data_IF_155319913877
#
_entry.id   IF_155319913877
#
_cell.length_a   1.000
_cell.length_b   1.000
_cell.length_c   1.000
_cell.angle_alpha   90.00
_cell.angle_beta   90.00
_cell.angle_gamma   90.00
#
_symmetry.space_group_name_H-M   'P 1'
#
loop_
_entity.id
_entity.type
_entity.pdbx_description
1 polymer ?
#
# COMPACT_ATOMS: atom_id res chain seq x y z
N UNK A 1 -1.00 11.79 -38.72
CA UNK A 1 -1.80 12.60 -37.77
C UNK A 1 -1.76 12.08 -36.33
N UNK A 2 -0.77 13.18 -35.48
CA UNK A 2 -0.67 12.02 -34.02
C UNK A 2 -1.52 12.46 -33.38
N UNK A 3 -2.34 11.96 -32.51
CA UNK A 3 -2.74 12.60 -31.25
C UNK A 3 -2.17 12.43 -29.98
N UNK A 4 -1.53 13.21 -29.70
CA UNK A 4 -0.54 13.32 -28.43
C UNK A 4 -1.62 13.49 -27.10
N UNK A 5 -2.63 12.94 -27.32
CA UNK A 5 -3.47 12.68 -25.69
C UNK A 5 -2.90 11.46 -24.83
N UNK A 6 -2.29 12.80 -23.91
CA UNK A 6 -1.27 12.43 -22.79
C UNK A 6 -2.37 11.35 -21.77
N UNK A 7 -3.59 12.00 -22.08
CA UNK A 7 -4.52 10.67 -21.58
C UNK A 7 -5.48 10.13 -22.89
N UNK A 8 -5.98 8.62 -22.64
CA UNK A 8 -6.77 8.06 -22.89
C UNK A 8 -6.90 6.29 -22.39
N UNK A 9 -8.23 5.98 -23.16
CA UNK A 9 -8.59 4.28 -23.19
C UNK A 9 -8.12 3.67 -24.18
N UNK A 10 -7.85 2.14 -23.85
CA UNK A 10 -7.67 1.22 -24.97
C UNK A 10 -8.51 -0.17 -24.29
N UNK A 11 -8.69 -0.82 -24.92
CA UNK A 11 -9.23 -2.21 -25.69
C UNK A 11 -11.14 -1.90 -24.60
N UNK A 12 -11.14 -1.33 -25.04
CA UNK A 12 -13.22 -1.09 -24.78
C UNK A 12 -13.10 -0.45 -23.06
N UNK A 13 -12.70 0.04 -22.72
CA UNK A 13 -12.53 0.94 -21.33
C UNK A 13 -11.60 -0.35 -20.54
N UNK A 14 -11.22 -1.49 -20.55
CA UNK A 14 -10.29 -2.35 -19.67
C UNK A 14 -9.01 -1.10 -19.23
N UNK A 15 -8.56 -0.68 -19.85
CA UNK A 15 -7.40 0.58 -19.37
C UNK A 15 -7.39 1.63 -19.58
N UNK A 16 -7.10 2.61 -18.92
CA UNK A 16 -7.05 4.33 -18.71
C UNK A 16 -6.01 4.30 -18.54
N UNK A 17 -4.83 5.10 -19.61
CA UNK A 17 -3.56 5.63 -19.18
C UNK A 17 -4.00 6.96 -19.11
N UNK A 18 -3.09 7.64 -18.13
CA UNK A 18 -2.98 8.70 -17.67
C UNK A 18 -1.80 9.56 -17.79
N UNK A 19 -0.94 10.55 -18.78
CA UNK A 19 0.38 10.90 -19.12
C UNK A 19 0.29 11.83 -18.16
N UNK A 20 1.25 12.41 -17.54
CA UNK A 20 1.13 13.36 -16.49
C UNK A 20 0.81 13.19 -15.22
N UNK A 21 0.64 14.45 -14.27
CA UNK A 21 0.40 14.16 -13.28
C UNK A 21 -0.97 13.89 -12.60
N UNK A 22 -1.74 13.31 -11.81
CA UNK A 22 -3.04 13.01 -11.60
C UNK A 22 -2.93 14.10 -9.88
N UNK A 23 -4.11 15.13 -9.69
CA UNK A 23 -4.01 15.77 -8.24
C UNK A 23 -5.24 15.12 -7.75
N UNK A 24 -5.12 14.45 -6.80
CA UNK A 24 -6.22 14.70 -6.15
C UNK A 24 -6.67 15.69 -5.04
N UNK A 25 -7.96 16.47 -4.64
CA UNK A 25 -8.04 17.34 -4.00
C UNK A 25 -8.21 17.36 -2.91
N UNK A 26 -8.09 18.21 -1.45
CA UNK A 26 -8.63 17.52 0.06
C UNK A 26 -10.07 17.10 0.19
N UNK A 27 -10.11 15.88 0.70
CA UNK A 27 -11.65 15.45 0.63
C UNK A 27 -12.10 14.43 -0.48
N UNK A 28 -10.82 14.30 -1.55
CA UNK A 28 -11.28 12.86 -2.19
C UNK A 28 -10.97 11.69 -1.94
N UNK A 29 -11.61 10.60 -2.06
CA UNK A 29 -11.56 9.37 -1.80
C UNK A 29 -11.29 8.47 -3.13
N UNK A 30 -10.47 7.70 -3.27
CA UNK A 30 -9.96 6.76 -4.05
C UNK A 30 -10.16 5.77 -3.44
N UNK A 31 -11.36 4.57 -3.78
CA UNK A 31 -11.79 3.04 -3.52
C UNK A 31 -11.12 1.70 -4.50
N UNK A 32 -10.40 1.34 -3.73
CA UNK A 32 -9.72 0.34 -4.65
C UNK A 32 -10.56 -1.21 -3.69
N UNK A 33 -11.24 -1.74 -4.54
CA UNK A 33 -12.27 -3.08 -4.45
C UNK A 33 -11.13 -4.17 -4.20
N UNK A 34 -11.83 -4.73 -3.70
CA UNK A 34 -11.22 -6.59 -2.54
C UNK A 34 -10.91 -7.12 -4.17
N UNK A 35 -9.40 -7.33 -4.31
CA UNK A 35 -8.76 -8.62 -5.04
C UNK A 35 -8.16 -7.65 -6.00
N UNK A 36 -8.35 -6.11 -5.84
CA UNK A 36 -7.73 -5.06 -6.97
C UNK A 36 -6.16 -4.72 -6.37
N UNK A 37 -5.20 -4.34 -7.64
CA UNK A 37 -3.86 -4.10 -6.81
C UNK A 37 -3.37 -2.84 -7.73
N UNK A 38 -2.49 -1.82 -7.05
CA UNK A 38 -2.17 -1.02 -7.32
C UNK A 38 -0.57 -1.13 -6.71
N UNK A 39 0.29 -1.08 -7.96
CA UNK A 39 2.06 -1.22 -8.38
C UNK A 39 2.43 -0.07 -8.07
N UNK A 40 3.59 0.06 -7.56
CA UNK A 40 4.65 1.11 -7.65
C UNK A 40 3.96 2.19 -6.40
N UNK A 41 3.17 2.19 -5.77
CA UNK A 41 3.09 2.98 -4.79
C UNK A 41 3.98 3.27 -3.71
N UNK A 42 4.36 4.36 -3.33
CA UNK A 42 5.62 4.57 -2.70
C UNK A 42 4.94 4.31 -1.55
N UNK A 43 5.50 3.57 -0.44
CA UNK A 43 5.27 3.54 0.76
C UNK A 43 4.75 4.27 1.47
N UNK A 44 5.32 5.66 1.24
CA UNK A 44 4.80 6.75 2.24
C UNK A 44 3.73 7.32 2.50
N UNK A 45 2.97 6.32 1.83
CA UNK A 45 1.34 6.56 1.77
C UNK A 45 0.97 5.47 2.40
N UNK A 46 1.46 4.81 2.49
CA UNK A 46 0.68 3.35 3.75
C UNK A 46 0.29 3.85 5.26
N UNK A 47 -0.28 3.59 5.78
CA UNK A 47 -0.57 3.94 7.30
C UNK A 47 0.46 2.90 7.57
N UNK A 48 0.87 4.04 8.61
CA UNK A 48 2.17 3.10 9.26
C UNK A 48 1.88 2.16 9.89
N UNK A 49 2.63 0.99 10.52
CA UNK A 49 2.28 0.07 11.28
C UNK A 49 2.30 0.27 12.56
N UNK A 50 1.45 -0.16 13.84
CA UNK A 50 1.53 0.20 14.90
C UNK A 50 3.04 0.05 15.74
N UNK A 51 3.36 1.17 16.57
CA UNK A 51 5.22 0.98 17.20
C UNK A 51 4.94 -0.19 17.76
N UNK A 52 5.72 -0.59 18.12
CA UNK A 52 6.90 -1.80 18.59
C UNK A 52 7.45 -1.50 19.46
N UNK A 53 7.25 -1.79 20.93
CA UNK A 53 8.21 -1.33 22.00
C UNK A 53 9.57 -2.27 22.25
N UNK A 54 10.58 -1.71 22.18
CA UNK A 54 11.86 -2.39 22.06
C UNK A 54 11.88 -3.62 23.03
N UNK A 55 12.12 -4.62 22.22
CA UNK A 55 12.23 -6.35 22.95
C UNK A 55 13.79 -5.56 24.00
N UNK A 56 13.04 -6.10 25.07
CA UNK A 56 13.92 -6.93 26.87
C UNK A 56 14.20 -8.23 27.11
N UNK A 57 13.57 -8.92 26.28
CA UNK A 57 13.70 -10.21 26.65
C UNK A 57 15.42 -11.08 26.61
N UNK A 58 15.02 -11.95 27.80
CA UNK A 58 16.51 -12.33 28.44
C UNK A 58 16.38 -13.95 27.86
N UNK A 59 15.32 -14.56 27.10
CA UNK A 59 15.23 -15.82 26.72
C UNK A 59 14.82 -16.10 25.34
N UNK A 60 14.96 -16.70 24.72
CA UNK A 60 14.50 -17.24 23.14
C UNK A 60 13.41 -17.32 22.94
N UNK A 61 12.16 -17.84 24.07
CA UNK A 61 10.69 -17.75 23.99
C UNK A 61 10.46 -16.07 24.13
N UNK A 62 10.82 -15.19 25.11
CA UNK A 62 10.53 -14.08 24.77
C UNK A 62 10.74 -13.31 24.01
N UNK A 63 11.79 -13.57 23.59
CA UNK A 63 12.00 -12.69 22.03
C UNK A 63 11.13 -13.15 20.55
N UNK A 64 11.05 -14.16 21.06
CA UNK A 64 10.14 -14.92 19.95
C UNK A 64 8.47 -14.66 20.11
N UNK A 65 7.97 -14.22 21.31
CA UNK A 65 6.80 -13.80 21.59
C UNK A 65 7.03 -12.37 21.11
N UNK A 66 7.84 -11.58 21.37
CA UNK A 66 7.90 -10.35 21.02
C UNK A 66 8.19 -9.88 19.42
N UNK A 67 9.25 -10.59 18.59
CA UNK A 67 9.15 -11.09 17.41
C UNK A 67 7.94 -11.31 16.21
N UNK A 68 6.69 -12.22 16.99
CA UNK A 68 5.10 -12.78 16.51
C UNK A 68 4.53 -11.52 16.99
N UNK A 69 4.70 -10.66 17.93
CA UNK A 69 3.75 -9.37 18.30
C UNK A 69 4.16 -8.27 16.73
N UNK A 70 5.50 -8.06 16.36
CA UNK A 70 5.67 -7.07 15.80
C UNK A 70 5.24 -7.98 14.06
N UNK A 71 5.24 -9.04 13.49
CA UNK A 71 5.35 -9.69 12.26
C UNK A 71 3.37 -9.42 12.36
N UNK A 72 2.54 -9.53 13.48
CA UNK A 72 1.28 -9.52 13.43
C UNK A 72 0.78 -7.81 13.44
N UNK A 73 1.65 -6.95 13.59
CA UNK A 73 1.45 -5.19 13.22
C UNK A 73 1.58 -5.33 11.80
N UNK A 74 2.72 -5.51 11.19
CA UNK A 74 2.95 -5.49 9.83
C UNK A 74 1.76 -6.30 9.34
N UNK A 75 1.49 -7.32 9.27
CA UNK A 75 0.29 -8.02 8.88
C UNK A 75 -0.80 -7.14 8.46
N UNK A 76 -1.53 -6.41 10.12
CA UNK A 76 -2.18 -5.46 10.12
C UNK A 76 -2.25 -4.21 9.40
N UNK A 77 -1.11 -3.94 9.20
CA UNK A 77 -0.81 -2.52 8.32
C UNK A 77 -0.82 -3.04 7.04
N UNK A 78 -1.28 -4.16 6.47
CA UNK A 78 -0.88 -4.71 4.89
C UNK A 78 0.46 -4.48 4.43
N UNK A 79 1.35 -4.44 5.52
CA UNK A 79 3.07 -4.47 5.06
C UNK A 79 3.52 -5.51 4.62
N UNK A 80 2.83 -6.97 5.19
CA UNK A 80 3.45 -8.30 4.73
C UNK A 80 2.48 -9.56 5.24
N UNK A 81 2.78 -10.10 3.88
CA UNK A 81 1.85 -11.37 3.62
C UNK A 81 1.72 -11.84 4.75
N UNK A 82 -0.30 -12.48 4.89
CA UNK A 82 -0.63 -12.83 5.99
C UNK A 82 -0.42 -14.38 6.18
#
# INVERSE_FOLDING_TARGET
>A
MGHNTKNHREQGGDRTYIGGEVVLAAGSKVTVEAGAAIEGLPIALAEKAASQADSTATTAEALAADLNALLAKLRAANLMDS
#
